data_IF_682285483073
#
_entry.id   IF_682285483073
#
_cell.length_a   1.000
_cell.length_b   1.000
_cell.length_c   1.000
_cell.angle_alpha   90.00
_cell.angle_beta   90.00
_cell.angle_gamma   90.00
#
_symmetry.space_group_name_H-M   'P 1'
#
loop_
_entity.id
_entity.type
_entity.pdbx_description
1 polymer ?
#
# COMPACT_ATOMS: atom_id res chain seq x y z
N UNK A 1 15.95 1.08 -3.11
CA UNK A 1 15.13 1.15 -1.89
C UNK A 1 13.92 0.93 -2.37
N UNK A 2 13.31 -0.27 -1.70
CA UNK A 2 12.20 -1.11 -1.83
C UNK A 2 10.74 -0.56 -1.01
N UNK A 3 9.77 -0.28 -1.98
CA UNK A 3 8.53 0.00 -1.55
C UNK A 3 7.09 -0.47 -1.54
N UNK A 4 6.67 -0.94 -0.17
CA UNK A 4 5.45 -2.31 0.22
C UNK A 4 4.16 -0.87 0.32
N UNK A 5 3.44 -1.08 -0.41
CA UNK A 5 2.40 0.04 -0.93
C UNK A 5 0.72 -0.69 -0.09
N UNK A 6 -0.35 0.15 -0.42
CA UNK A 6 -1.08 0.24 -0.05
C UNK A 6 -2.16 1.06 -0.95
N UNK A 7 -2.83 1.11 -1.86
CA UNK A 7 -3.88 1.85 -2.47
C UNK A 7 -4.98 1.66 -2.31
N UNK A 8 -5.66 2.53 -2.07
CA UNK A 8 -7.42 2.31 -2.20
C UNK A 8 -8.10 3.16 -3.61
N UNK A 9 -9.03 2.90 -3.65
CA UNK A 9 -10.16 3.15 -4.65
C UNK A 9 -10.93 4.52 -3.79
N UNK A 10 -11.50 5.70 -4.21
CA UNK A 10 -11.91 6.78 -4.49
C UNK A 10 -13.33 6.65 -2.88
N UNK A 11 -14.04 5.45 -3.07
CA UNK A 11 -14.77 5.26 -2.09
C UNK A 11 -14.09 4.38 -0.91
N UNK A 12 -12.88 4.01 -0.94
CA UNK A 12 -12.45 3.39 0.47
C UNK A 12 -12.47 2.02 0.74
N UNK A 13 -13.35 1.23 -0.48
CA UNK A 13 -13.68 0.01 -0.54
C UNK A 13 -13.00 -1.17 -0.73
N UNK A 14 -12.23 -1.06 -1.57
CA UNK A 14 -10.75 -1.89 -2.10
C UNK A 14 -9.60 -1.51 -1.54
N UNK A 15 -8.81 -2.58 -1.54
CA UNK A 15 -7.50 -2.27 -1.07
C UNK A 15 -6.53 -3.15 -2.01
N UNK A 16 -5.66 -2.51 -2.50
CA UNK A 16 -4.35 -2.97 -4.10
C UNK A 16 -3.26 -3.05 -3.01
N UNK A 17 -2.24 -3.94 -3.04
CA UNK A 17 -1.21 -3.84 -2.18
C UNK A 17 -0.36 -4.30 -3.27
N UNK A 18 0.89 -4.04 -3.84
CA UNK A 18 2.07 -3.90 -3.91
C UNK A 18 2.86 -3.38 -3.58
N UNK A 19 4.61 -3.83 -4.51
CA UNK A 19 5.80 -3.09 -4.47
C UNK A 19 6.37 -2.63 -5.62
N UNK A 20 7.33 -1.91 -5.29
CA UNK A 20 7.83 -1.06 -6.23
C UNK A 20 9.46 -0.98 -5.70
N UNK A 21 10.13 -1.39 -6.60
CA UNK A 21 11.62 -0.86 -6.55
C UNK A 21 11.94 0.04 -6.96
N UNK A 22 11.36 1.14 -7.62
CA UNK A 22 11.61 2.43 -8.18
C UNK A 22 11.09 3.78 -6.89
N UNK A 23 11.51 4.87 -6.63
CA UNK A 23 11.28 5.93 -6.06
C UNK A 23 10.04 6.84 -6.66
N UNK A 24 10.44 6.27 -7.81
CA UNK A 24 9.24 7.27 -9.44
C UNK A 24 8.10 5.81 -9.19
N UNK A 25 7.87 4.69 -8.79
CA UNK A 25 6.46 4.33 -9.39
C UNK A 25 5.53 3.86 -8.67
N UNK A 26 5.22 5.47 -7.77
CA UNK A 26 3.78 5.96 -7.50
C UNK A 26 3.20 6.77 -8.59
N UNK A 27 3.58 6.06 -10.10
CA UNK A 27 2.84 6.43 -11.29
C UNK A 27 1.81 5.25 -10.86
N UNK A 28 1.25 4.80 -9.87
CA UNK A 28 0.07 3.94 -9.63
C UNK A 28 -1.34 4.63 -9.91
N UNK A 29 -1.62 6.13 -10.47
CA UNK A 29 -2.44 6.47 -10.71
C UNK A 29 -2.85 6.34 -12.19
N UNK A 30 -2.11 5.82 -12.77
CA UNK A 30 -2.02 5.24 -14.24
C UNK A 30 -3.17 4.38 -14.75
N UNK A 31 -3.71 3.43 -13.20
CA UNK A 31 -4.88 2.48 -13.58
C UNK A 31 -6.15 2.80 -12.97
N UNK A 32 -6.17 4.31 -13.54
CA UNK A 32 -7.57 4.94 -13.52
C UNK A 32 -8.93 4.14 -11.81
N UNK A 33 -9.02 3.44 -11.28
CA UNK A 33 -9.84 3.36 -9.81
C UNK A 33 -8.63 3.41 -8.93
N UNK A 34 -7.65 3.13 -8.71
CA UNK A 34 -6.90 3.10 -7.24
C UNK A 34 -6.17 4.10 -7.27
N UNK A 35 -6.89 5.78 -7.00
CA UNK A 35 -5.81 6.93 -7.08
C UNK A 35 -4.98 7.05 -5.35
N UNK A 36 -5.76 6.43 -4.56
CA UNK A 36 -4.98 6.98 -2.82
C UNK A 36 -4.05 6.32 -2.26
N UNK A 37 -2.95 6.98 -2.67
CA UNK A 37 -2.14 5.87 -1.46
C UNK A 37 -2.45 6.25 -0.03
N UNK A 38 -2.70 5.25 0.72
CA UNK A 38 -2.91 5.18 2.02
C UNK A 38 -1.84 4.80 3.15
N UNK A 39 -0.93 4.03 2.71
CA UNK A 39 0.20 3.38 3.33
C UNK A 39 1.41 2.97 2.30
N UNK A 40 2.23 3.05 3.09
CA UNK A 40 3.91 2.25 2.53
C UNK A 40 4.59 2.11 3.57
N UNK A 41 5.27 1.07 3.56
CA UNK A 41 6.54 1.01 4.30
C UNK A 41 7.87 1.18 3.81
N UNK A 42 8.73 1.38 3.79
CA UNK A 42 10.61 0.90 3.37
C UNK A 42 11.10 -0.06 3.56
N UNK A 43 11.81 -0.62 2.54
CA UNK A 43 13.06 -1.74 3.02
C UNK A 43 13.64 -1.47 1.87
N UNK A 44 14.85 -2.35 2.73
CA UNK A 44 16.73 -2.35 1.95
C UNK A 44 16.65 -3.22 1.17
N UNK A 45 15.81 -4.25 1.65
CA UNK A 45 15.77 -5.79 0.91
C UNK A 45 14.94 -6.18 -0.09
N UNK A 46 14.56 -6.41 -1.33
CA UNK A 46 13.86 -6.91 -2.13
C UNK A 46 12.82 -8.19 -1.21
N UNK A 47 13.80 -9.14 -0.84
CA UNK A 47 13.09 -10.48 -0.54
C UNK A 47 12.28 -9.72 1.04
N UNK A 48 12.52 -8.84 1.55
CA UNK A 48 11.91 -8.58 2.96
C UNK A 48 10.68 -7.80 2.50
N UNK A 49 10.68 -6.81 1.41
CA UNK A 49 9.65 -6.30 0.86
C UNK A 49 8.66 -7.55 0.21
N UNK A 50 9.43 -8.42 -1.15
CA UNK A 50 8.08 -9.35 -1.18
C UNK A 50 7.57 -10.05 0.06
N UNK A 51 8.06 -10.52 0.88
CA UNK A 51 7.60 -11.15 1.44
C UNK A 51 6.39 -10.75 2.75
N UNK A 52 6.42 -9.08 2.72
CA UNK A 52 5.73 -8.35 3.38
C UNK A 52 4.34 -8.00 2.64
N UNK A 53 4.78 -8.08 1.50
CA UNK A 53 3.67 -7.70 -0.13
C UNK A 53 2.78 -9.30 0.44
N UNK A 54 3.26 -10.05 0.57
CA UNK A 54 2.58 -11.66 0.72
C UNK A 54 1.99 -12.14 1.92
N UNK A 55 2.60 -11.57 2.73
CA UNK A 55 1.95 -11.05 3.97
C UNK A 55 0.70 -10.67 4.11
N UNK A 56 0.47 -9.28 3.70
CA UNK A 56 0.23 -8.22 3.67
C UNK A 56 -1.51 -8.76 2.55
N UNK A 57 -1.11 -9.23 1.26
CA UNK A 57 -2.21 -10.11 0.63
C UNK A 57 -2.78 -11.05 1.04
N UNK A 58 -2.43 -11.92 1.90
CA UNK A 58 -2.91 -12.97 3.00
C UNK A 58 -3.87 -12.16 4.06
N UNK A 59 -3.33 -11.17 4.80
CA UNK A 59 -4.39 -10.35 5.63
C UNK A 59 -5.89 -10.56 5.40
N UNK A 60 -6.69 -10.75 6.50
CA UNK A 60 -8.01 -10.06 6.52
C UNK A 60 -8.14 -8.85 6.31
N UNK A 61 -9.12 -8.31 5.96
CA UNK A 61 -9.51 -6.82 5.55
C UNK A 61 -9.41 -6.19 7.15
N UNK A 62 -9.88 -6.58 7.94
CA UNK A 62 -9.95 -5.87 9.49
C UNK A 62 -8.01 -5.64 9.95
N UNK A 63 -7.38 -6.43 9.90
CA UNK A 63 -5.73 -6.26 10.23
C UNK A 63 -4.95 -5.17 8.98
N UNK A 64 -5.48 -5.34 8.11
CA UNK A 64 -5.05 -4.10 6.99
C UNK A 64 -5.32 -2.65 7.37
N UNK A 65 -6.91 -2.80 8.14
CA UNK A 65 -7.46 -1.52 8.61
C UNK A 65 -6.52 -1.33 9.55
N UNK A 66 -6.52 -2.13 10.75
CA UNK A 66 -5.82 -1.08 11.76
C UNK A 66 -4.00 -1.06 11.52
N UNK A 67 -3.20 -1.63 11.09
CA UNK A 67 -2.28 -1.50 10.42
C UNK A 67 -2.14 -0.37 9.84
N UNK A 68 -3.38 0.58 8.43
CA UNK A 68 -3.45 1.39 8.09
C UNK A 68 -3.67 2.82 9.25
N UNK A 69 -4.80 2.38 9.85
CA UNK A 69 -5.43 3.19 11.04
C UNK A 69 -4.51 3.64 11.77
N UNK A 70 -3.32 2.68 12.16
CA UNK A 70 -2.49 3.26 12.88
C UNK A 70 -1.23 3.77 12.31
N UNK A 71 -0.91 4.19 11.25
CA UNK A 71 -0.42 5.33 10.40
C UNK A 71 -0.96 6.46 9.91
N UNK A 72 -2.30 6.40 8.83
CA UNK A 72 -3.05 6.79 8.76
C UNK A 72 -4.52 6.76 9.14
N UNK A 73 -5.02 7.06 10.00
CA UNK A 73 -6.35 7.02 11.35
C UNK A 73 -7.70 7.87 10.54
N UNK A 74 -7.37 8.88 9.13
CA UNK A 74 -8.28 9.43 8.53
C UNK A 74 -8.14 8.55 7.13
N UNK A 75 -7.24 8.05 6.92
CA UNK A 75 -7.25 7.06 5.46
C UNK A 75 -7.39 8.12 4.49
N UNK A 76 -6.16 9.23 4.44
CA UNK A 76 -6.20 10.34 3.71
C UNK A 76 -5.21 9.78 2.57
N UNK A 77 -5.21 10.57 1.19
CA UNK A 77 -4.47 10.16 0.57
C UNK A 77 -3.00 10.87 1.31
N UNK A 78 -1.40 10.12 0.98
CA UNK A 78 -0.56 10.19 1.34
C UNK A 78 0.45 10.91 0.17
N UNK A 79 -0.36 11.03 -0.80
CA UNK A 79 -0.04 11.55 -2.10
C UNK A 79 -0.69 12.89 -2.30
#
# INVERSE_FOLDING_TARGET
MCYVYIVSDDLRTKFLTGITDDCKALDLASKRKFKHLIYFETFRNLKHAMKREKELKRWKLGWKLALIKRMNPKLKSLL
#
